data_IF_507643123540
#
_entry.id   IF_507643123540
#
_cell.length_a   1.000
_cell.length_b   1.000
_cell.length_c   1.000
_cell.angle_alpha   90.00
_cell.angle_beta   90.00
_cell.angle_gamma   90.00
#
_symmetry.space_group_name_H-M   'P 1'
#
loop_
_entity.id
_entity.type
_entity.pdbx_description
1 polymer ?
#
# COMPACT_ATOMS: atom_id res chain seq x y z
N UNK A 1 1.39 -4.41 5.75
CA UNK A 1 0.07 -5.27 6.28
C UNK A 1 0.55 -6.75 6.13
N UNK A 2 1.04 -7.39 5.39
CA UNK A 2 1.32 -8.90 5.45
C UNK A 2 1.51 -9.42 7.21
N UNK A 3 2.94 -8.54 7.54
CA UNK A 3 3.14 -9.07 8.74
C UNK A 3 1.77 -9.10 10.05
N UNK A 4 0.97 -8.16 9.83
CA UNK A 4 0.07 -7.95 10.39
C UNK A 4 -1.19 -8.74 10.59
N UNK A 5 -1.56 -9.56 9.45
CA UNK A 5 -2.22 -10.74 9.32
C UNK A 5 -2.24 -11.95 9.49
N UNK A 6 -0.46 -11.99 9.46
CA UNK A 6 0.12 -13.16 9.61
C UNK A 6 0.50 -13.12 11.21
N UNK A 7 0.83 -12.13 11.77
CA UNK A 7 0.79 -11.80 13.72
C UNK A 7 -0.37 -12.53 14.18
N UNK A 8 -1.54 -11.69 13.42
CA UNK A 8 -3.28 -12.23 13.57
C UNK A 8 -3.73 -13.60 13.42
N UNK A 9 -3.00 -14.67 13.34
CA UNK A 9 -3.35 -15.92 12.33
C UNK A 9 -3.94 -15.51 11.77
N UNK A 10 -4.31 -14.45 10.28
CA UNK A 10 -5.39 -14.48 9.93
C UNK A 10 -4.77 -14.42 8.25
N UNK A 11 -3.27 -14.96 7.99
CA UNK A 11 -3.27 -14.64 6.59
C UNK A 11 -3.91 -15.81 5.44
N UNK A 12 -4.48 -16.35 5.81
CA UNK A 12 -5.48 -17.50 4.72
C UNK A 12 -6.14 -16.46 4.11
N UNK A 13 -6.90 -15.62 4.67
CA UNK A 13 -7.97 -15.17 4.80
C UNK A 13 -7.62 -13.56 3.84
N UNK A 14 -6.29 -12.92 3.79
CA UNK A 14 -6.03 -11.96 2.92
C UNK A 14 -4.87 -12.28 1.75
N UNK A 15 -5.27 -12.06 0.65
CA UNK A 15 -4.57 -11.66 -1.00
C UNK A 15 -3.82 -10.30 -0.72
N UNK A 16 -2.44 -10.43 -0.79
CA UNK A 16 -2.03 -8.89 -0.36
C UNK A 16 -0.73 -8.76 -1.45
N UNK A 17 -0.82 -7.62 -1.84
CA UNK A 17 0.24 -7.33 -3.41
C UNK A 17 0.23 -5.67 -3.57
N UNK A 18 0.93 -5.39 -4.29
CA UNK A 18 1.57 -4.26 -4.50
C UNK A 18 1.81 -3.63 -5.71
N UNK A 19 1.67 -2.99 -6.09
CA UNK A 19 2.20 -2.50 -7.64
C UNK A 19 2.45 -0.93 -7.82
N UNK A 20 2.92 -0.10 -9.13
CA UNK A 20 3.07 0.92 -8.75
C UNK A 20 2.05 1.73 -10.10
N UNK A 21 1.49 2.73 -10.01
CA UNK A 21 0.51 3.46 -11.15
C UNK A 21 1.25 3.56 -12.70
N UNK A 22 2.61 3.44 -12.68
CA UNK A 22 3.03 4.03 -13.56
C UNK A 22 4.20 3.21 -13.36
N UNK A 23 4.81 3.10 -15.15
CA UNK A 23 5.69 2.02 -15.91
C UNK A 23 7.12 2.48 -15.35
N UNK A 24 7.58 3.65 -14.93
CA UNK A 24 8.48 4.32 -14.62
C UNK A 24 9.95 3.43 -14.13
N UNK A 25 9.03 2.69 -12.51
CA UNK A 25 10.06 2.13 -11.82
C UNK A 25 9.33 0.25 -11.85
N UNK A 26 9.33 0.05 -12.96
CA UNK A 26 9.10 -1.56 -13.33
C UNK A 26 10.51 -2.53 -12.85
N UNK A 27 10.81 -3.14 -12.14
CA UNK A 27 11.90 -4.24 -12.40
C UNK A 27 12.61 -3.23 -10.98
N UNK A 28 12.56 -2.39 -10.59
CA UNK A 28 13.23 -1.83 -9.30
C UNK A 28 12.58 -2.62 -8.29
N UNK A 29 13.69 -2.90 -7.53
CA UNK A 29 13.80 -3.46 -6.36
C UNK A 29 13.60 -2.60 -5.01
N UNK A 30 13.28 -2.86 -4.08
CA UNK A 30 12.63 -2.24 -2.42
C UNK A 30 13.57 -0.64 -2.58
N UNK A 31 13.49 0.63 -2.72
CA UNK A 31 14.65 1.20 -2.40
C UNK A 31 15.01 1.28 -0.80
N UNK A 32 16.94 0.95 -0.76
CA UNK A 32 17.77 0.62 0.34
C UNK A 32 17.25 1.52 1.87
N UNK A 33 16.67 2.82 1.79
CA UNK A 33 16.11 3.40 3.10
C UNK A 33 15.15 3.09 3.46
N UNK A 34 13.86 2.59 2.45
CA UNK A 34 12.74 1.73 2.99
C UNK A 34 13.26 0.24 3.41
N UNK A 35 14.11 -0.61 3.19
CA UNK A 35 14.13 -1.71 3.84
C UNK A 35 14.86 -1.78 4.87
N UNK A 36 16.13 -0.33 5.70
CA UNK A 36 15.95 -0.33 6.96
C UNK A 36 15.36 0.35 7.55
N UNK A 37 14.21 0.64 7.23
CA UNK A 37 12.96 0.69 7.65
C UNK A 37 12.40 -0.16 8.09
N UNK A 38 12.14 -0.85 7.29
CA UNK A 38 11.61 -2.35 7.34
C UNK A 38 12.46 -3.20 8.52
N UNK A 39 13.68 -3.10 8.42
CA UNK A 39 14.95 -4.08 9.63
C UNK A 39 14.79 -3.63 10.94
N UNK A 40 14.53 -1.93 10.46
CA UNK A 40 14.31 -1.82 12.33
C UNK A 40 12.71 -2.17 12.83
N UNK A 41 12.13 -2.41 12.35
CA UNK A 41 10.86 -2.78 12.82
C UNK A 41 10.41 -4.31 12.66
N UNK A 42 11.26 -4.99 12.57
CA UNK A 42 11.22 -6.41 12.04
C UNK A 42 10.51 -7.03 11.32
N UNK A 43 10.22 -6.22 9.97
CA UNK A 43 9.22 -6.46 9.26
C UNK A 43 10.16 -7.56 7.75
N UNK A 44 9.91 -8.85 7.53
CA UNK A 44 10.46 -9.57 6.81
C UNK A 44 10.22 -9.25 5.36
N UNK A 45 11.26 -9.31 4.58
CA UNK A 45 11.09 -8.63 3.04
C UNK A 45 11.72 -9.66 2.32
N UNK A 46 11.50 -9.40 0.74
CA UNK A 46 12.02 -10.22 0.00
C UNK A 46 12.50 -9.41 -1.21
N UNK A 47 13.78 -9.82 -2.16
CA UNK A 47 14.16 -9.15 -3.00
C UNK A 47 13.50 -9.03 -4.13
N UNK A 48 12.35 -7.93 -4.59
CA UNK A 48 11.59 -7.89 -5.40
C UNK A 48 11.69 -6.67 -7.07
N UNK A 49 11.13 -6.83 -7.85
CA UNK A 49 10.61 -6.26 -8.71
C UNK A 49 9.44 -5.56 -8.79
N UNK A 50 9.60 -3.80 -9.00
CA UNK A 50 8.02 -3.34 -9.07
C UNK A 50 7.56 -3.72 -9.95
N UNK A 51 6.29 -3.92 -10.31
CA UNK A 51 5.59 -4.13 -11.52
C UNK A 51 4.06 -2.88 -11.76
N UNK A 52 3.91 -2.97 -12.65
CA UNK A 52 2.36 -1.86 -12.70
C UNK A 52 1.15 -2.34 -12.49
N UNK A 53 0.26 -1.80 -12.00
CA UNK A 53 -0.95 -1.64 -11.87
C UNK A 53 -1.83 -2.66 -13.36
N UNK A 54 -2.46 -3.82 -13.70
CA UNK A 54 -3.22 -4.07 -14.23
C UNK A 54 -4.86 -4.23 -14.54
N UNK A 55 -5.26 -4.07 -14.98
CA UNK A 55 -6.77 -4.68 -15.21
C UNK A 55 -7.25 -5.74 -14.82
N UNK A 56 -6.37 -7.28 -14.42
CA UNK A 56 -7.04 -7.78 -13.66
C UNK A 56 -6.84 -7.33 -12.10
N UNK A 57 -5.70 -6.79 -11.75
CA UNK A 57 -5.85 -5.96 -9.99
C UNK A 57 -6.98 -5.79 -10.27
N UNK A 58 -7.54 -4.88 -10.52
CA UNK A 58 -8.62 -4.18 -10.51
C UNK A 58 -9.99 -4.85 -10.02
N UNK A 59 -9.91 -5.94 -11.07
CA UNK A 59 -11.21 -7.07 -11.34
C UNK A 59 -10.81 -7.64 -10.35
N UNK A 60 -9.74 -8.59 -9.52
CA UNK A 60 -9.66 -9.59 -8.87
C UNK A 60 -9.50 -8.68 -7.59
N UNK A 61 -8.52 -7.57 -6.74
CA UNK A 61 -8.74 -7.52 -5.64
C UNK A 61 -9.95 -6.60 -5.11
N UNK A 62 -10.13 -6.77 -3.97
CA UNK A 62 -11.43 -6.50 -3.22
C UNK A 62 -10.84 -5.08 -2.76
N UNK A 63 -10.26 -4.59 -2.22
CA UNK A 63 -9.60 -3.18 -1.78
C UNK A 63 -8.42 -3.07 -2.40
N UNK A 64 -8.63 -1.67 -2.85
CA UNK A 64 -6.94 -1.06 -3.91
C UNK A 64 -6.96 -0.09 -3.21
N UNK A 65 -5.78 0.48 -2.01
CA UNK A 65 -5.99 1.50 -1.44
C UNK A 65 -4.44 2.18 -1.96
N UNK A 66 -4.21 3.31 -2.26
CA UNK A 66 -3.44 4.54 -3.02
C UNK A 66 -3.07 5.51 -1.82
N UNK A 67 -1.40 5.79 -2.01
CA UNK A 67 -0.72 6.82 -0.83
C UNK A 67 -1.25 8.45 -1.56
N UNK A 68 -1.55 8.57 -2.39
CA UNK A 68 -1.55 10.46 -2.42
C UNK A 68 -2.72 10.33 -3.37
N UNK A 69 -3.06 11.71 -3.46
CA UNK A 69 -4.46 12.13 -4.99
C UNK A 69 -3.52 12.27 -6.04
N UNK A 70 -2.38 11.94 -6.32
CA UNK A 70 -2.11 12.06 -7.82
C UNK A 70 -2.15 10.59 -8.06
N UNK A 71 -1.64 9.53 -7.15
CA UNK A 71 -2.28 7.96 -7.23
C UNK A 71 -3.81 7.78 -7.35
N UNK A 72 -4.59 8.32 -6.76
CA UNK A 72 -6.14 7.98 -6.93
C UNK A 72 -6.35 8.75 -8.19
N UNK A 73 -6.03 9.81 -8.48
CA UNK A 73 -6.37 10.48 -9.57
C UNK A 73 -6.39 9.40 -10.94
N UNK A 74 -5.19 8.67 -11.29
CA UNK A 74 -4.29 7.97 -12.18
C UNK A 74 -5.28 6.75 -12.45
N UNK A 75 -5.55 6.13 -10.83
CA UNK A 75 -6.52 4.99 -10.75
C UNK A 75 -7.94 5.22 -11.48
N UNK A 76 -8.37 6.43 -11.04
CA UNK A 76 -9.90 6.55 -11.20
C UNK A 76 -9.91 7.05 -12.75
N UNK A 77 -8.82 7.30 -13.42
CA UNK A 77 -8.92 8.13 -14.58
C UNK A 77 -8.43 6.33 -15.57
N UNK A 78 -8.04 5.45 -15.14
CA UNK A 78 -7.66 4.67 -15.98
C UNK A 78 -8.61 3.44 -15.60
N UNK A 79 -9.05 3.04 -14.54
CA UNK A 79 -10.39 1.78 -14.42
C UNK A 79 -11.53 2.47 -13.73
N UNK A 80 -11.86 3.59 -14.21
CA UNK A 80 -13.19 4.47 -13.65
C UNK A 80 -14.00 3.84 -12.36
N UNK A 81 -13.60 2.71 -11.88
CA UNK A 81 -14.09 2.77 -10.38
C UNK A 81 -15.11 2.31 -9.77
N UNK A 82 -15.91 1.70 -10.90
CA UNK A 82 -17.40 1.88 -10.79
C UNK A 82 -17.76 1.03 -9.53
N UNK A 83 -17.18 0.33 -9.10
CA UNK A 83 -17.28 -0.75 -8.14
C UNK A 83 -16.74 -0.10 -6.32
N UNK A 84 -16.32 1.16 -6.21
CA UNK A 84 -15.46 1.96 -5.57
C UNK A 84 -14.54 1.38 -4.51
N UNK A 85 -13.90 0.47 -5.45
CA UNK A 85 -12.71 -0.47 -4.25
C UNK A 85 -11.36 0.79 -4.34
N UNK A 86 -11.64 1.74 -5.04
CA UNK A 86 -9.75 2.66 -4.81
C UNK A 86 -10.25 4.00 -3.58
N UNK A 87 -9.46 3.68 -2.90
CA UNK A 87 -9.40 4.89 -1.77
C UNK A 87 -7.76 5.02 -1.20
N UNK A 88 -7.75 6.45 -0.75
CA UNK A 88 -6.78 6.39 -0.30
C UNK A 88 -6.08 5.80 1.38
N UNK A 89 -5.32 5.53 1.39
CA UNK A 89 -4.89 4.88 2.12
C UNK A 89 -4.98 5.61 4.13
N UNK A 90 -4.94 6.65 3.86
CA UNK A 90 -5.14 7.66 5.36
C UNK A 90 -6.61 7.40 5.51
N UNK A 91 -7.83 7.70 4.82
CA UNK A 91 -9.33 7.66 4.45
C UNK A 91 -9.57 6.42 5.49
N UNK A 92 -8.80 5.17 5.87
CA UNK A 92 -8.74 3.89 6.63
C UNK A 92 -8.98 4.41 8.29
N UNK A 93 -8.16 5.72 8.50
CA UNK A 93 -7.87 6.75 9.58
C UNK A 93 -8.58 7.20 9.69
N UNK A 94 -9.70 7.58 8.91
CA UNK A 94 -10.72 9.02 8.90
C UNK A 94 -9.59 10.72 8.47
N UNK A 95 -8.94 10.04 7.66
CA UNK A 95 -8.04 11.40 7.38
C UNK A 95 -8.09 11.63 6.09
N UNK A 96 -8.38 12.90 5.47
CA UNK A 96 -8.48 13.15 3.93
C UNK A 96 -6.96 13.66 3.58
N UNK A 97 -6.22 13.06 3.57
CA UNK A 97 -4.52 13.32 3.16
C UNK A 97 -3.80 12.59 2.70
N UNK A 98 -2.83 12.79 2.36
CA UNK A 98 -1.93 11.89 1.59
C UNK A 98 -1.04 11.44 2.62
N UNK A 99 -0.29 9.83 2.12
CA UNK A 99 0.79 10.28 2.95
C UNK A 99 2.08 10.31 1.96
N UNK A 100 2.90 11.36 2.47
CA UNK A 100 4.05 11.89 2.21
C UNK A 100 4.59 10.86 0.97
N UNK A 101 5.56 11.05 0.26
CA UNK A 101 6.09 10.07 -0.43
C UNK A 101 7.62 10.30 0.16
N UNK A 102 8.36 9.22 0.74
CA UNK A 102 9.76 8.99 1.58
C UNK A 102 10.81 8.96 0.70
N UNK A 103 10.76 8.94 -0.75
CA UNK A 103 11.74 9.13 -1.70
C UNK A 103 12.13 10.77 -1.41
N UNK A 104 10.95 11.69 -1.02
CA UNK A 104 11.45 13.37 -1.49
C UNK A 104 11.48 13.82 0.31
N UNK A 105 10.64 12.88 1.10
CA UNK A 105 10.89 13.70 2.33
C UNK A 105 11.99 12.91 2.93
N UNK A 106 12.35 12.29 3.26
CA UNK A 106 13.38 11.03 3.84
C UNK A 106 12.58 10.62 5.03
N UNK A 107 11.66 10.77 5.43
CA UNK A 107 10.85 10.51 6.72
C UNK A 107 10.35 8.98 6.57
N UNK A 108 11.22 7.83 6.51
CA UNK A 108 10.61 6.44 6.47
C UNK A 108 9.61 6.32 7.38
N UNK A 109 9.95 6.69 9.03
CA UNK A 109 9.23 6.60 10.04
C UNK A 109 7.58 7.11 10.15
N UNK A 110 7.93 8.68 10.00
CA UNK A 110 6.68 8.76 9.70
C UNK A 110 5.57 8.33 8.64
N UNK A 111 6.16 7.94 7.50
CA UNK A 111 5.74 6.62 6.62
C UNK A 111 5.04 5.35 7.02
N UNK A 112 5.76 4.99 8.03
CA UNK A 112 5.79 3.90 8.37
C UNK A 112 4.55 3.68 9.30
N UNK A 113 4.48 4.85 10.14
CA UNK A 113 3.58 4.92 11.34
C UNK A 113 2.29 5.94 10.71
N UNK A 114 2.08 6.26 9.79
CA UNK A 114 0.55 6.45 8.55
C UNK A 114 0.68 5.25 8.35
N UNK A 115 0.98 4.67 7.55
CA UNK A 115 0.77 3.22 6.67
C UNK A 115 0.14 2.08 8.24
N UNK A 116 1.10 1.93 8.81
CA UNK A 116 0.09 1.28 10.54
C UNK A 116 -0.95 1.87 10.85
N UNK A 117 -1.36 2.91 11.07
CA UNK A 117 -2.26 3.43 12.00
C UNK A 117 -3.36 2.88 10.90
N UNK A 118 -3.33 3.58 9.72
CA UNK A 118 -4.52 3.02 8.71
C UNK A 118 -4.88 1.87 8.46
N UNK A 119 -3.89 0.74 8.43
CA UNK A 119 -4.25 -1.29 8.34
C UNK A 119 -4.57 -1.26 9.38
N UNK A 120 -4.43 -0.99 10.95
CA UNK A 120 -4.54 -1.50 12.28
C UNK A 120 -5.72 -1.02 12.31
N UNK A 121 -6.37 0.10 11.88
CA UNK A 121 -7.91 0.63 11.99
C UNK A 121 -9.02 -0.33 10.96
N UNK A 122 -8.22 -0.65 9.46
CA UNK A 122 -8.72 -1.14 8.66
C UNK A 122 -9.30 -2.95 8.82
N UNK A 123 -7.79 -3.50 9.79
CA UNK A 123 -8.10 -4.91 10.63
C UNK A 123 -8.82 -5.07 11.49
N UNK A 124 -8.54 -4.06 12.36
CA UNK A 124 -9.59 -4.40 13.32
C UNK A 124 -10.92 -4.43 12.98
N UNK A 125 -11.44 -3.94 12.51
CA UNK A 125 -13.08 -4.03 11.33
C UNK A 125 -13.21 -4.90 11.01
N UNK A 126 -12.11 -5.88 10.34
CA UNK A 126 -12.26 -6.81 9.42
C UNK A 126 -12.30 -8.32 10.31
N UNK A 127 -11.62 -8.09 11.40
CA UNK A 127 -11.81 -9.09 12.24
C UNK A 127 -12.96 -9.47 12.94
#
# INVERSE_FOLDING_TARGET
MKKMVKDARHEEEFEISSAATSDEVIGYDIYPPAKECLRKHDIPFQKRGARQVTDEDYSYYDHIFVMDWANLRDMKRRFGDEKGKIQMLMSLAGEEREIPDPWYTGDFESTYRDICTSLNKFLSESF
#
